data_IF_971627677465
#
_entry.id   IF_971627677465
#
_cell.length_a   1.000
_cell.length_b   1.000
_cell.length_c   1.000
_cell.angle_alpha   90.00
_cell.angle_beta   90.00
_cell.angle_gamma   90.00
#
_symmetry.space_group_name_H-M   'P 1'
#
loop_
_entity.id
_entity.type
_entity.pdbx_description
1 polymer ?
#
# COMPACT_ATOMS: atom_id res chain seq x y z
N UNK A 1 -27.08 -91.33 -1.29
CA UNK A 1 -27.67 -90.65 -0.18
C UNK A 1 -27.41 -89.83 0.91
N UNK A 2 -26.07 -90.63 1.78
CA UNK A 2 -25.76 -90.31 2.73
C UNK A 2 -24.87 -88.99 2.48
N UNK A 3 -23.91 -89.31 1.62
CA UNK A 3 -22.59 -88.59 1.78
C UNK A 3 -23.02 -86.74 1.08
N UNK A 4 -24.19 -87.09 0.02
CA UNK A 4 -24.69 -85.56 -0.04
C UNK A 4 -25.67 -84.80 0.60
N UNK A 5 -26.01 -85.55 2.02
CA UNK A 5 -26.90 -85.09 3.22
C UNK A 5 -25.98 -84.41 3.87
N UNK A 6 -24.63 -84.97 4.01
CA UNK A 6 -23.43 -84.36 4.61
C UNK A 6 -22.94 -83.12 3.81
N UNK A 7 -22.50 -83.39 2.59
CA UNK A 7 -21.84 -82.04 2.21
C UNK A 7 -23.16 -80.65 2.11
N UNK A 8 -24.40 -80.95 1.61
CA UNK A 8 -25.49 -80.05 2.16
C UNK A 8 -25.69 -79.66 3.63
N UNK A 9 -25.51 -79.75 4.41
CA UNK A 9 -25.50 -79.81 6.11
C UNK A 9 -24.36 -78.80 6.10
N UNK A 10 -23.15 -79.59 5.69
CA UNK A 10 -22.01 -78.60 6.25
C UNK A 10 -22.02 -77.19 5.47
N UNK A 11 -22.72 -77.72 4.07
CA UNK A 11 -22.78 -75.99 3.48
C UNK A 11 -23.68 -75.23 3.82
N UNK A 12 -24.52 -75.51 4.18
CA UNK A 12 -25.93 -74.91 5.37
C UNK A 12 -25.23 -74.29 6.01
N UNK A 13 -24.36 -75.40 6.92
CA UNK A 13 -24.19 -74.37 8.50
C UNK A 13 -22.78 -73.42 8.05
N UNK A 14 -21.97 -73.54 7.21
CA UNK A 14 -21.09 -72.59 6.71
C UNK A 14 -21.80 -71.20 6.24
N UNK A 15 -23.05 -71.42 5.29
CA UNK A 15 -24.06 -70.24 4.78
C UNK A 15 -24.30 -69.61 5.80
N UNK A 16 -24.90 -70.27 6.93
CA UNK A 16 -25.55 -69.81 8.16
C UNK A 16 -24.45 -68.75 8.96
N UNK A 17 -23.01 -69.25 9.09
CA UNK A 17 -21.87 -68.48 9.21
C UNK A 17 -21.72 -67.43 9.04
N UNK A 18 -21.97 -67.63 7.63
CA UNK A 18 -21.27 -66.54 6.70
C UNK A 18 -22.54 -64.65 6.71
N UNK A 19 -24.03 -65.97 6.85
CA UNK A 19 -24.68 -64.61 7.05
C UNK A 19 -24.52 -64.29 8.90
N UNK A 20 -24.33 -64.86 9.37
CA UNK A 20 -24.32 -64.63 10.82
C UNK A 20 -22.86 -64.34 11.44
N UNK A 21 -21.79 -63.70 10.53
CA UNK A 21 -20.87 -63.22 10.84
C UNK A 21 -21.15 -61.79 11.21
N UNK A 22 -21.61 -61.62 12.28
CA UNK A 22 -22.22 -59.55 12.81
C UNK A 22 -20.69 -58.90 12.19
N UNK A 23 -20.35 -58.07 11.52
CA UNK A 23 -19.50 -56.95 11.31
C UNK A 23 -19.72 -56.53 13.29
N UNK A 24 -18.33 -56.69 13.65
CA UNK A 24 -18.21 -56.02 14.88
C UNK A 24 -18.64 -54.51 14.50
N UNK A 25 -19.19 -53.66 14.10
CA UNK A 25 -19.64 -52.41 14.33
C UNK A 25 -19.66 -52.33 15.60
N UNK A 26 -18.61 -51.16 16.02
CA UNK A 26 -18.57 -50.40 17.30
C UNK A 26 -20.36 -49.95 17.61
N UNK A 27 -20.85 -50.37 18.15
CA UNK A 27 -21.86 -49.19 19.13
C UNK A 27 -22.40 -47.91 18.98
N UNK A 28 -23.31 -47.25 18.69
CA UNK A 28 -23.10 -45.67 18.91
C UNK A 28 -23.17 -45.50 20.89
N UNK A 29 -22.63 -44.50 21.12
CA UNK A 29 -22.01 -43.96 22.32
C UNK A 29 -22.91 -42.90 22.32
N UNK A 30 -24.37 -42.47 23.02
CA UNK A 30 -24.91 -41.43 22.96
C UNK A 30 -25.31 -40.88 24.23
N UNK A 31 -25.46 -39.57 24.65
CA UNK A 31 -25.64 -39.06 25.81
C UNK A 31 -27.21 -38.09 25.52
N UNK A 32 -28.06 -38.29 26.06
CA UNK A 32 -29.57 -37.95 25.81
C UNK A 32 -30.09 -36.83 26.94
N UNK A 33 -30.71 -35.79 26.56
CA UNK A 33 -31.34 -34.86 28.07
C UNK A 33 -32.66 -36.19 28.68
N UNK A 34 -32.36 -36.63 29.97
CA UNK A 34 -33.15 -37.23 31.11
C UNK A 34 -34.85 -37.19 31.11
N UNK A 35 -35.10 -35.41 30.35
CA UNK A 35 -36.29 -34.93 30.22
C UNK A 35 -36.99 -35.02 29.01
N UNK A 36 -35.84 -35.25 27.86
CA UNK A 36 -36.28 -35.36 26.55
C UNK A 36 -35.11 -35.98 25.25
N UNK A 37 -35.86 -37.93 25.57
CA UNK A 37 -34.73 -38.22 24.76
C UNK A 37 -34.66 -38.21 23.37
N UNK A 38 -35.31 -37.60 22.45
CA UNK A 38 -35.24 -37.22 21.47
C UNK A 38 -33.51 -36.14 21.30
N UNK A 39 -33.21 -34.95 22.24
CA UNK A 39 -32.41 -34.16 22.40
C UNK A 39 -30.94 -34.85 22.82
N UNK A 40 -29.99 -35.13 21.62
CA UNK A 40 -28.78 -35.30 22.03
C UNK A 40 -28.04 -34.25 22.46
N UNK A 41 -27.28 -34.67 23.66
CA UNK A 41 -26.34 -33.79 24.37
C UNK A 41 -24.73 -34.03 23.86
N UNK A 42 -24.56 -35.15 23.72
CA UNK A 42 -23.10 -36.08 23.14
C UNK A 42 -23.55 -37.19 22.31
N UNK A 43 -22.89 -37.39 21.40
CA UNK A 43 -23.12 -38.55 20.65
C UNK A 43 -21.64 -39.09 19.82
N UNK A 44 -21.31 -40.34 19.79
CA UNK A 44 -20.31 -40.84 19.06
C UNK A 44 -20.73 -41.86 17.60
N UNK A 45 -21.10 -41.69 16.82
CA UNK A 45 -21.32 -42.89 16.03
C UNK A 45 -20.20 -43.95 15.80
N UNK A 46 -21.10 -45.19 16.15
CA UNK A 46 -19.88 -46.11 15.83
C UNK A 46 -19.86 -47.03 15.02
N UNK A 47 -20.28 -46.17 13.93
CA UNK A 47 -20.08 -46.81 12.43
C UNK A 47 -18.64 -45.90 11.85
N UNK A 48 -18.77 -44.31 11.92
CA UNK A 48 -18.04 -43.69 11.53
C UNK A 48 -16.73 -43.44 12.56
N UNK A 49 -17.28 -43.43 14.06
CA UNK A 49 -16.23 -42.76 14.86
C UNK A 49 -16.80 -41.17 14.94
N UNK A 50 -17.71 -40.10 14.19
CA UNK A 50 -18.18 -38.97 14.35
C UNK A 50 -18.50 -38.49 15.83
N UNK A 51 -17.78 -37.60 16.73
CA UNK A 51 -18.70 -36.79 17.00
C UNK A 51 -19.52 -35.42 17.55
N UNK A 52 -20.55 -36.09 17.51
CA UNK A 52 -21.89 -34.88 17.68
C UNK A 52 -21.89 -34.18 19.29
N UNK A 53 -21.81 -32.96 19.13
CA UNK A 53 -22.07 -32.25 20.92
C UNK A 53 -23.47 -31.11 20.33
N UNK A 54 -24.91 -31.76 20.84
CA UNK A 54 -25.54 -31.66 20.45
C UNK A 54 -26.57 -32.32 19.22
N UNK A 55 -25.95 -33.12 18.75
CA UNK A 55 -26.27 -33.68 17.28
C UNK A 55 -26.33 -35.32 17.82
N UNK A 56 -27.50 -35.61 16.98
CA UNK A 56 -27.25 -37.54 16.97
C UNK A 56 -26.69 -37.67 16.01
N UNK A 57 -26.74 -37.52 14.99
CA UNK A 57 -25.82 -38.01 13.49
C UNK A 57 -25.00 -37.42 13.50
N UNK A 58 -24.13 -36.92 14.07
CA UNK A 58 -22.76 -36.17 13.15
C UNK A 58 -22.10 -36.64 11.99
N UNK A 59 -22.48 -35.84 10.85
CA UNK A 59 -21.87 -36.22 9.70
C UNK A 59 -20.05 -35.62 9.00
N UNK A 60 -19.72 -35.07 9.86
CA UNK A 60 -18.36 -34.63 10.09
C UNK A 60 -17.79 -35.19 11.54
N UNK A 61 -16.36 -35.05 11.63
CA UNK A 61 -15.05 -36.05 12.69
C UNK A 61 -15.52 -35.39 13.61
N UNK A 62 -16.08 -33.83 13.76
CA UNK A 62 -16.74 -33.12 14.81
C UNK A 62 -17.57 -32.10 14.19
N UNK A 63 -18.94 -32.01 15.28
CA UNK A 63 -19.96 -31.61 14.39
C UNK A 63 -20.82 -30.74 16.20
N UNK A 64 -21.10 -29.58 15.63
CA UNK A 64 -21.63 -28.81 17.14
C UNK A 64 -22.78 -28.44 16.78
N UNK A 65 -24.10 -28.45 17.39
CA UNK A 65 -24.90 -27.59 17.18
C UNK A 65 -25.04 -26.53 16.88
N UNK A 66 -25.73 -25.40 15.47
CA UNK A 66 -25.50 -24.75 14.59
C UNK A 66 -25.92 -23.62 16.09
N UNK A 67 -25.61 -22.02 15.85
CA UNK A 67 -25.46 -21.03 16.63
C UNK A 67 -25.66 -21.29 18.27
N UNK A 68 -24.48 -22.40 18.45
CA UNK A 68 -23.46 -22.24 19.85
C UNK A 68 -22.24 -22.60 20.02
N UNK A 69 -22.11 -21.47 21.84
CA UNK A 69 -20.41 -21.20 21.27
C UNK A 69 -19.46 -22.41 21.96
N UNK A 70 -18.37 -22.50 21.54
CA UNK A 70 -17.40 -23.26 22.32
C UNK A 70 -16.92 -21.91 22.90
N UNK A 71 -16.69 -22.65 24.18
CA UNK A 71 -16.17 -21.53 25.12
C UNK A 71 -14.84 -21.57 25.76
N UNK A 72 -14.37 -21.17 26.76
CA UNK A 72 -12.66 -21.33 27.57
C UNK A 72 -13.79 -20.65 29.24
N UNK A 73 -12.80 -20.97 30.08
CA UNK A 73 -13.01 -19.98 31.44
C UNK A 73 -12.10 -18.71 30.79
N UNK A 74 -12.61 -17.93 31.77
CA UNK A 74 -11.70 -16.40 31.55
C UNK A 74 -10.66 -16.54 31.84
N UNK A 75 -9.31 -15.60 32.17
CA UNK A 75 -8.26 -15.71 33.18
C UNK A 75 -8.62 -15.52 34.86
N UNK A 76 -9.88 -15.35 35.08
CA UNK A 76 -10.15 -15.58 36.24
C UNK A 76 -10.70 -16.69 37.43
N UNK A 77 -11.42 -17.23 36.31
CA UNK A 77 -11.79 -18.71 36.41
C UNK A 77 -13.43 -18.51 36.84
N UNK A 78 -13.90 -17.21 36.74
CA UNK A 78 -15.38 -17.09 37.18
C UNK A 78 -16.53 -17.28 36.14
N UNK A 79 -15.85 -16.82 34.58
CA UNK A 79 -16.48 -16.63 33.71
C UNK A 79 -16.39 -16.90 32.59
N UNK A 80 -17.12 -16.90 31.86
CA UNK A 80 -16.39 -17.59 30.18
C UNK A 80 -16.28 -17.02 29.50
N UNK A 81 -15.48 -17.15 28.31
CA UNK A 81 -14.86 -16.50 27.40
C UNK A 81 -15.60 -17.25 25.93
N UNK A 82 -16.67 -16.83 24.99
CA UNK A 82 -16.55 -17.15 23.80
C UNK A 82 -15.89 -17.32 22.90
N UNK A 83 -15.31 -18.67 22.42
CA UNK A 83 -14.39 -18.80 20.87
C UNK A 83 -14.46 -18.46 19.80
N UNK A 84 -15.16 -19.62 19.19
CA UNK A 84 -15.91 -19.56 18.02
C UNK A 84 -17.39 -20.30 18.15
N UNK A 85 -18.28 -19.69 17.34
CA UNK A 85 -19.84 -20.01 16.52
C UNK A 85 -20.28 -19.91 15.08
N UNK A 86 -20.59 -21.29 14.33
CA UNK A 86 -21.00 -20.40 13.42
C UNK A 86 -22.37 -20.25 13.56
N UNK A 87 -22.90 -18.86 13.08
CA UNK A 87 -24.13 -17.95 13.10
C UNK A 87 -25.25 -18.48 12.38
N UNK A 88 -26.62 -17.79 12.55
CA UNK A 88 -27.88 -18.15 11.62
C UNK A 88 -27.25 -17.85 10.41
N UNK A 89 -26.26 -16.98 9.45
CA UNK A 89 -26.03 -17.14 8.60
C UNK A 89 -24.94 -17.81 8.17
N UNK A 90 -24.60 -18.94 8.61
CA UNK A 90 -23.73 -19.53 8.21
C UNK A 90 -22.15 -19.33 8.62
N UNK A 91 -21.57 -18.49 8.98
CA UNK A 91 -20.37 -17.58 9.07
C UNK A 91 -20.20 -17.99 10.54
N UNK A 92 -18.51 -18.23 10.74
CA UNK A 92 -18.45 -18.31 11.93
C UNK A 92 -18.21 -16.42 12.22
N UNK A 93 -18.47 -16.76 13.87
CA UNK A 93 -18.49 -16.16 14.51
C UNK A 93 -17.45 -16.08 15.67
N UNK A 94 -16.82 -15.00 16.42
CA UNK A 94 -15.45 -14.91 17.29
C UNK A 94 -16.35 -14.11 18.57
N UNK A 95 -16.03 -15.03 19.45
CA UNK A 95 -16.92 -14.82 20.68
C UNK A 95 -15.75 -13.53 21.33
N UNK A 96 -14.47 -13.06 21.18
CA UNK A 96 -13.78 -12.66 21.88
C UNK A 96 -12.76 -12.30 20.71
N UNK A 97 -11.61 -11.31 21.25
CA UNK A 97 -10.74 -10.54 20.39
C UNK A 97 -9.77 -11.60 20.12
N UNK A 98 -9.79 -11.98 18.67
CA UNK A 98 -8.57 -12.65 17.56
C UNK A 98 -7.23 -11.61 18.55
N UNK A 99 -6.32 -12.71 18.91
CA UNK A 99 -4.81 -12.18 19.30
C UNK A 99 -3.65 -13.61 18.36
N UNK A 100 -3.40 -13.21 16.96
CA UNK A 100 -2.37 -14.03 16.12
C UNK A 100 -1.37 -12.70 16.06
N UNK A 101 0.09 -13.88 15.74
CA UNK A 101 0.94 -13.08 15.42
C UNK A 101 0.92 -12.67 13.81
N UNK A 102 1.50 -13.40 12.94
CA UNK A 102 1.35 -13.19 11.61
C UNK A 102 -0.02 -13.37 10.97
N UNK A 103 -0.47 -12.64 10.16
CA UNK A 103 -1.97 -13.20 8.87
C UNK A 103 -1.07 -13.18 7.55
N UNK A 104 -0.94 -14.55 6.65
CA UNK A 104 -0.51 -14.69 5.76
C UNK A 104 -1.47 -15.72 5.09
N UNK A 105 -1.11 -15.08 3.64
CA UNK A 105 -1.95 -16.08 2.19
C UNK A 105 -0.95 -17.23 1.93
N UNK A 106 -1.32 -17.62 1.51
CA UNK A 106 -0.47 -19.00 0.38
C UNK A 106 0.14 -18.57 -0.53
N UNK A 107 1.33 -19.06 -0.86
CA UNK A 107 2.06 -18.92 -2.07
C UNK A 107 1.11 -19.27 -3.45
N UNK A 108 1.76 -18.22 -4.52
CA UNK A 108 0.68 -18.20 -5.81
C UNK A 108 -0.58 -18.17 -5.95
N UNK A 109 -0.97 -17.46 -4.66
CA UNK A 109 -2.51 -16.99 -4.70
C UNK A 109 -3.16 -16.13 -5.68
N UNK A 110 -2.30 -15.34 -6.24
CA UNK A 110 -2.43 -14.18 -6.78
C UNK A 110 -3.35 -12.93 -6.67
N UNK A 111 -4.82 -12.52 -6.83
CA UNK A 111 -5.32 -11.44 -6.27
C UNK A 111 -6.06 -12.20 -5.12
N UNK A 112 -5.79 -11.70 -3.99
CA UNK A 112 -6.71 -12.54 -3.11
C UNK A 112 -7.40 -11.28 -2.02
N UNK A 113 -8.19 -11.14 -1.77
CA UNK A 113 -9.59 -10.35 -0.74
C UNK A 113 -8.94 -10.31 0.45
N UNK A 114 -8.64 -9.76 1.04
CA UNK A 114 -8.02 -9.68 2.53
C UNK A 114 -9.11 -9.44 3.53
N UNK A 115 -9.83 -8.41 3.24
CA UNK A 115 -11.20 -7.72 4.21
C UNK A 115 -11.92 -7.08 3.47
N UNK A 116 -13.28 -7.61 3.17
CA UNK A 116 -14.19 -6.63 2.37
C UNK A 116 -15.57 -6.40 3.60
N UNK A 117 -16.16 -5.30 3.93
CA UNK A 117 -17.14 -4.57 4.18
C UNK A 117 -18.22 -4.40 3.20
N UNK A 118 -19.09 -5.37 3.28
CA UNK A 118 -20.32 -5.26 2.01
C UNK A 118 -21.02 -4.33 2.60
N UNK A 119 -21.68 -3.13 2.30
CA UNK A 119 -22.49 -2.26 2.51
C UNK A 119 -24.00 -2.60 1.65
N UNK A 120 -25.20 -2.60 2.93
CA UNK A 120 -26.36 -2.56 2.56
C UNK A 120 -27.20 -1.76 2.01
N UNK A 121 -28.82 -1.81 1.11
CA UNK A 121 -29.25 -0.77 1.28
C UNK A 121 -29.62 0.56 2.28
N UNK A 122 -29.46 -0.50 3.53
CA UNK A 122 -30.17 0.46 4.80
C UNK A 122 -29.46 1.18 5.37
N UNK A 123 -27.97 1.51 5.46
CA UNK A 123 -27.31 2.98 5.78
C UNK A 123 -27.87 3.97 4.32
N UNK A 124 -27.89 5.49 4.69
CA UNK A 124 -28.58 6.08 4.39
C UNK A 124 -27.49 7.21 3.46
N UNK A 125 -27.30 7.29 1.66
CA UNK A 125 -26.43 8.12 1.06
C UNK A 125 -25.90 9.15 2.64
N UNK A 126 -23.93 9.16 2.02
CA UNK A 126 -23.20 9.79 3.13
C UNK A 126 -23.07 9.32 4.80
N UNK A 127 -23.63 8.20 4.73
CA UNK A 127 -22.96 7.36 5.87
C UNK A 127 -21.67 6.86 5.58
N UNK A 128 -20.85 7.13 6.40
CA UNK A 128 -19.26 6.62 6.43
C UNK A 128 -19.31 5.17 6.53
N UNK A 129 -18.66 3.96 5.82
CA UNK A 129 -18.35 2.80 5.72
C UNK A 129 -16.75 2.63 5.21
N UNK A 130 -16.23 2.28 6.58
CA UNK A 130 -14.62 2.55 6.68
C UNK A 130 -13.95 2.00 7.44
N UNK A 131 -12.72 1.49 7.34
CA UNK A 131 -12.03 0.58 8.00
C UNK A 131 -10.63 1.13 8.35
N UNK A 132 -9.87 1.57 9.74
CA UNK A 132 -8.40 2.04 10.15
C UNK A 132 -7.51 0.80 10.39
N UNK A 133 -6.17 0.93 10.05
CA UNK A 133 -5.23 0.24 10.46
C UNK A 133 -4.79 1.70 11.31
N UNK A 134 -4.33 0.64 12.50
CA UNK A 134 -3.92 1.24 13.84
C UNK A 134 -2.73 0.79 14.38
N UNK A 135 -2.03 1.26 14.72
CA UNK A 135 -0.47 0.48 15.73
C UNK A 135 -0.95 2.02 16.57
N UNK A 136 -0.84 1.02 18.41
CA UNK A 136 -0.95 1.97 19.53
C UNK A 136 -1.95 2.61 19.84
N UNK A 137 -2.87 2.58 18.96
CA UNK A 137 -4.38 3.34 19.18
C UNK A 137 -4.39 4.66 18.09
N UNK A 138 -2.94 4.70 17.19
CA UNK A 138 -3.27 5.66 16.32
C UNK A 138 -3.47 5.27 15.22
N UNK A 139 -4.59 6.41 14.65
CA UNK A 139 -4.75 6.07 12.73
C UNK A 139 -3.72 6.40 12.02
N UNK A 140 -3.40 5.05 11.28
CA UNK A 140 -2.52 5.19 10.08
C UNK A 140 -2.68 5.36 9.17
N UNK A 141 -3.57 4.72 8.33
CA UNK A 141 -4.22 4.30 7.29
C UNK A 141 -5.85 4.43 7.15
N UNK A 142 -6.66 4.58 6.83
CA UNK A 142 -8.04 4.61 6.31
C UNK A 142 -8.14 4.36 5.17
N UNK A 143 -9.24 3.04 4.97
CA UNK A 143 -9.86 2.89 3.67
C UNK A 143 -11.29 3.24 3.64
N UNK A 144 -11.58 4.92 3.42
CA UNK A 144 -12.53 5.00 3.50
C UNK A 144 -13.53 5.51 2.17
N UNK A 145 -15.08 4.94 2.44
CA UNK A 145 -16.09 4.90 1.31
C UNK A 145 -17.53 5.70 2.30
N UNK A 146 -18.23 6.05 1.26
CA UNK A 146 -19.64 6.37 1.89
C UNK A 146 -20.85 5.40 1.56
N UNK A 147 -21.48 5.22 2.21
CA UNK A 147 -23.18 4.64 1.40
C UNK A 147 -23.51 5.57 0.28
N UNK A 148 -24.10 4.65 -0.34
CA UNK A 148 -24.74 5.17 -1.20
C UNK A 148 -26.18 5.28 -1.20
N UNK A 149 -26.90 4.13 -0.41
CA UNK A 149 -28.12 4.45 -0.41
C UNK A 149 -29.08 2.97 -0.60
N UNK A 150 -28.19 2.51 -1.96
CA UNK A 150 -28.59 1.59 -2.57
C UNK A 150 -27.97 -0.12 -2.69
N UNK A 151 -27.43 -0.30 -1.48
CA UNK A 151 -26.45 -1.37 -1.38
C UNK A 151 -25.38 -1.23 -1.79
N UNK A 152 -24.40 -0.02 -1.89
CA UNK A 152 -23.20 0.46 -2.98
C UNK A 152 -22.35 1.27 -2.07
N UNK A 153 -21.57 1.42 -2.78
CA UNK A 153 -20.20 3.13 -1.87
C UNK A 153 -20.28 4.09 -2.83
N UNK A 154 -20.45 5.50 -2.17
CA UNK A 154 -19.56 6.49 -3.48
C UNK A 154 -18.61 7.02 -2.66
N UNK A 155 -17.77 8.01 -2.96
CA UNK A 155 -16.35 8.66 -2.77
C UNK A 155 -15.36 8.02 -1.73
N UNK A 156 -14.91 7.19 -2.83
CA UNK A 156 -14.11 5.91 -2.51
C UNK A 156 -12.58 6.83 -2.32
N UNK A 157 -11.89 6.70 -1.28
CA UNK A 157 -10.69 6.56 -1.10
C UNK A 157 -9.66 6.67 0.01
N UNK A 158 -8.35 6.89 -0.03
CA UNK A 158 -7.37 6.27 0.80
C UNK A 158 -7.05 7.74 1.78
N UNK A 159 -7.02 7.46 2.83
CA UNK A 159 -6.00 8.24 4.06
C UNK A 159 -4.86 7.57 4.81
N UNK A 160 -3.79 8.61 4.47
CA UNK A 160 -2.77 8.08 5.31
C UNK A 160 -2.36 9.51 6.34
N UNK A 161 -2.61 9.04 7.83
CA UNK A 161 -2.25 10.14 8.51
C UNK A 161 -4.13 11.11 9.04
N UNK A 162 -4.72 10.59 8.10
CA UNK A 162 -6.65 10.81 8.80
C UNK A 162 -7.25 9.54 8.03
N UNK A 163 -8.60 10.35 8.85
CA UNK A 163 -10.10 9.66 8.71
C UNK A 163 -11.27 10.36 7.90
N UNK A 164 -10.77 10.98 7.48
CA UNK A 164 -11.71 12.12 6.93
C UNK A 164 -11.10 12.07 5.45
N UNK A 165 -10.68 11.53 4.35
CA UNK A 165 -10.05 11.86 3.45
C UNK A 165 -10.72 13.21 2.59
N UNK A 166 -10.10 13.90 1.65
CA UNK A 166 -11.10 14.87 1.01
C UNK A 166 -11.02 14.84 -0.06
N UNK A 167 -9.51 13.69 -0.93
CA UNK A 167 -9.11 13.46 -2.26
C UNK A 167 -9.20 12.06 -2.59
N UNK A 168 -8.67 11.35 -3.26
CA UNK A 168 -8.76 9.88 -3.76
C UNK A 168 -7.87 9.22 -2.62
N UNK A 169 -6.86 9.79 -3.14
CA UNK A 169 -5.40 9.49 -1.80
C UNK A 169 -5.10 11.30 -0.87
N UNK A 170 -5.59 10.83 0.30
CA UNK A 170 -4.95 12.30 0.84
C UNK A 170 -4.07 11.47 1.89
N UNK A 171 -3.00 12.78 2.08
CA UNK A 171 -1.50 12.09 2.93
C UNK A 171 -1.30 14.07 3.86
N UNK A 172 -1.71 13.34 5.25
CA UNK A 172 -1.22 14.54 6.19
C UNK A 172 -0.01 14.11 6.78
N UNK A 173 1.23 14.93 5.87
CA UNK A 173 2.46 14.61 6.25
C UNK A 173 3.04 14.76 4.68
N UNK A 174 4.49 13.83 5.09
CA UNK A 174 5.40 14.21 3.90
C UNK A 174 5.30 12.87 2.99
N UNK A 175 4.94 12.85 1.79
CA UNK A 175 5.31 11.98 1.14
C UNK A 175 6.65 12.16 0.11
N UNK A 176 7.61 10.95 -0.10
CA UNK A 176 8.79 10.62 -0.80
C UNK A 176 8.31 9.52 -1.88
N UNK A 177 8.17 9.76 -3.08
CA UNK A 177 8.15 9.21 -4.44
C UNK A 177 9.96 8.66 -4.68
N UNK A 178 10.36 7.35 -4.69
CA UNK A 178 11.58 7.37 -4.94
C UNK A 178 11.93 7.32 -6.85
N UNK A 179 10.32 6.71 -7.60
CA UNK A 179 10.44 6.64 -9.07
C UNK A 179 9.59 7.91 -9.24
N UNK A 180 9.47 8.12 -10.74
CA UNK A 180 8.87 8.62 -11.13
C UNK A 180 6.98 9.35 -10.51
N UNK A 181 6.55 10.56 -10.26
CA UNK A 181 4.90 10.40 -9.83
C UNK A 181 4.18 10.65 -11.50
N UNK A 182 3.27 9.51 -11.67
CA UNK A 182 2.32 10.04 -12.87
C UNK A 182 1.12 10.19 -12.45
N UNK A 183 0.85 11.27 -13.03
CA UNK A 183 -0.16 11.97 -13.00
C UNK A 183 -0.03 13.14 -14.20
N UNK A 184 -1.44 14.03 -14.35
CA UNK A 184 -1.54 15.05 -15.13
C UNK A 184 -0.29 16.04 -14.65
N UNK A 185 -1.12 16.93 -14.16
CA UNK A 185 -0.25 18.19 -13.39
C UNK A 185 0.11 18.28 -11.85
N UNK A 186 1.29 18.59 -11.35
CA UNK A 186 1.31 18.33 -10.08
C UNK A 186 0.95 19.45 -9.06
N UNK A 187 0.64 19.66 -8.05
CA UNK A 187 0.11 20.67 -7.61
C UNK A 187 1.09 21.10 -6.02
N UNK A 188 1.46 22.51 -5.93
CA UNK A 188 1.83 22.76 -4.77
C UNK A 188 1.23 24.02 -4.73
N UNK A 189 1.04 24.42 -2.90
CA UNK A 189 -0.22 25.55 -2.04
C UNK A 189 -1.14 25.52 -3.56
N UNK A 190 -1.89 25.26 -4.27
CA UNK A 190 -2.59 25.51 -4.90
C UNK A 190 -1.93 25.79 -6.47
N UNK A 191 -0.70 25.95 -7.10
CA UNK A 191 0.17 26.34 -8.22
C UNK A 191 0.70 25.20 -8.76
N UNK A 192 0.78 25.05 -9.90
CA UNK A 192 1.20 24.10 -10.83
C UNK A 192 3.01 24.02 -10.96
N UNK A 193 3.69 22.89 -10.22
CA UNK A 193 4.70 22.87 -9.78
C UNK A 193 5.58 21.63 -11.09
N UNK A 194 4.38 20.69 -11.83
CA UNK A 194 4.95 19.80 -12.24
C UNK A 194 4.66 19.48 -13.89
N UNK A 195 4.64 20.46 -14.64
CA UNK A 195 3.35 20.88 -15.96
C UNK A 195 4.62 19.78 -16.99
N UNK A 196 4.07 18.61 -17.20
CA UNK A 196 4.64 17.60 -18.24
C UNK A 196 5.97 18.20 -19.67
N UNK A 197 6.52 16.97 -19.15
CA UNK A 197 7.66 16.84 -20.69
C UNK A 197 8.45 17.94 -21.00
N UNK A 198 9.85 18.03 -20.57
CA UNK A 198 10.84 18.73 -21.38
C UNK A 198 10.97 19.95 -20.91
N UNK A 199 11.00 20.91 -20.00
CA UNK A 199 12.34 21.96 -19.91
C UNK A 199 13.72 21.74 -19.75
N UNK A 200 13.83 22.04 -20.85
CA UNK A 200 15.78 21.75 -21.24
C UNK A 200 16.45 23.40 -20.95
N UNK A 201 15.48 24.35 -20.59
CA UNK A 201 15.72 25.87 -20.23
C UNK A 201 15.00 25.86 -18.93
N UNK A 202 15.59 26.10 -17.76
CA UNK A 202 15.27 26.76 -16.64
C UNK A 202 14.68 28.16 -17.13
N UNK A 203 13.07 27.87 -16.78
CA UNK A 203 12.35 29.20 -16.91
C UNK A 203 12.87 29.82 -15.46
N UNK A 204 13.71 30.99 -16.26
CA UNK A 204 13.96 31.67 -15.14
C UNK A 204 13.32 33.06 -15.19
N UNK A 205 12.25 32.23 -13.88
CA UNK A 205 11.16 33.58 -13.58
C UNK A 205 11.68 34.32 -12.49
N UNK A 206 13.01 34.10 -11.83
CA UNK A 206 13.61 35.28 -10.95
C UNK A 206 14.96 35.94 -12.13
N UNK A 207 13.84 37.28 -12.13
CA UNK A 207 14.42 38.64 -12.63
C UNK A 207 15.53 38.04 -13.42
N UNK A 208 15.44 38.52 -14.39
CA UNK A 208 16.72 39.69 -15.48
C UNK A 208 15.65 40.40 -15.88
N UNK A 209 15.41 41.54 -15.10
CA UNK A 209 14.93 42.73 -15.67
C UNK A 209 16.54 43.31 -16.36
N UNK A 210 17.25 42.89 -16.51
CA UNK A 210 18.18 43.43 -17.61
C UNK A 210 18.87 42.63 -18.20
N UNK A 211 18.78 41.52 -18.76
CA UNK A 211 19.28 41.63 -19.95
C UNK A 211 19.75 42.88 -21.25
N UNK A 212 20.73 43.36 -20.72
CA UNK A 212 21.05 44.63 -21.79
C UNK A 212 20.59 44.17 -23.34
N UNK A 213 19.61 45.07 -23.82
CA UNK A 213 19.29 44.66 -24.92
C UNK A 213 20.84 45.30 -25.59
N UNK A 214 21.32 44.48 -27.20
CA UNK A 214 22.60 44.76 -27.83
C UNK A 214 22.18 46.84 -27.77
N UNK A 215 21.14 47.47 -27.92
CA UNK A 215 21.11 48.88 -27.73
C UNK A 215 21.97 49.46 -26.54
N UNK A 216 21.37 48.35 -24.98
CA UNK A 216 21.84 49.07 -23.88
C UNK A 216 23.20 48.77 -23.73
N UNK A 217 23.94 47.61 -23.92
CA UNK A 217 25.02 47.39 -24.67
C UNK A 217 26.12 48.49 -25.21
N UNK A 218 25.49 48.38 -26.27
CA UNK A 218 25.79 49.84 -27.08
C UNK A 218 25.61 51.30 -25.87
N UNK A 219 24.95 51.12 -25.11
CA UNK A 219 24.84 52.39 -24.42
C UNK A 219 25.89 52.66 -23.13
N UNK A 220 26.14 51.70 -22.69
CA UNK A 220 27.29 51.58 -21.44
C UNK A 220 28.59 52.10 -21.97
N UNK A 221 28.48 52.65 -23.37
CA UNK A 221 29.97 53.14 -24.12
C UNK A 221 31.05 52.23 -23.83
N UNK A 222 30.95 50.74 -23.48
CA UNK A 222 32.25 50.16 -22.46
C UNK A 222 33.44 49.40 -24.25
N UNK A 223 32.61 49.58 -24.99
CA UNK A 223 33.29 49.27 -26.84
C UNK A 223 32.15 50.21 -27.91
N UNK A 224 32.63 51.39 -27.94
CA UNK A 224 32.68 52.10 -29.49
C UNK A 224 34.24 51.55 -30.27
N UNK A 225 33.80 51.12 -31.47
CA UNK A 225 34.63 50.72 -32.38
C UNK A 225 36.08 51.07 -33.26
N UNK A 226 36.27 52.37 -32.69
CA UNK A 226 37.16 53.27 -32.85
C UNK A 226 39.03 53.25 -31.97
N UNK A 227 38.86 53.33 -30.91
CA UNK A 227 39.98 52.48 -30.34
C UNK A 227 40.11 51.62 -29.45
N UNK A 228 40.62 50.37 -29.32
CA UNK A 228 40.96 49.92 -28.49
C UNK A 228 42.28 50.57 -27.99
N UNK A 229 42.14 51.83 -27.11
CA UNK A 229 44.00 52.37 -27.02
C UNK A 229 44.73 51.43 -26.27
N UNK A 230 45.99 50.80 -27.05
CA UNK A 230 47.10 50.18 -26.62
C UNK A 230 47.61 50.86 -25.60
N UNK A 231 47.25 52.28 -25.28
CA UNK A 231 48.20 53.62 -24.62
C UNK A 231 48.11 53.47 -23.15
N UNK A 232 47.10 52.59 -23.00
CA UNK A 232 46.40 52.89 -21.46
C UNK A 232 47.70 51.58 -20.64
N UNK A 233 48.12 50.90 -21.39
CA UNK A 233 49.54 49.44 -21.18
C UNK A 233 50.81 50.65 -20.62
N UNK A 234 50.79 51.69 -21.88
CA UNK A 234 52.09 52.43 -22.20
C UNK A 234 52.39 53.32 -20.48
N UNK A 235 52.59 52.69 -19.30
CA UNK A 235 53.28 53.94 -18.62
C UNK A 235 53.30 54.68 -18.53
N UNK A 236 53.17 55.97 -17.83
CA UNK A 236 53.37 57.65 -18.20
C UNK A 236 54.42 57.68 -18.22
N UNK A 237 55.55 57.12 -17.53
CA UNK A 237 56.84 57.00 -17.71
C UNK A 237 58.18 56.47 -18.67
N UNK A 238 57.63 56.23 -19.48
CA UNK A 238 58.53 55.34 -20.98
C UNK A 238 60.28 55.59 -20.20
N UNK A 239 60.25 54.48 -19.39
CA UNK A 239 61.92 54.37 -18.93
C UNK A 239 63.05 54.09 -20.10
N UNK A 240 62.53 53.85 -21.05
CA UNK A 240 63.59 53.39 -22.31
C UNK A 240 63.87 54.28 -23.72
N UNK A 241 63.47 55.46 -23.56
CA UNK A 241 63.48 56.36 -24.47
C UNK A 241 62.95 56.43 -26.17
N UNK A 242 62.51 54.89 -26.55
CA UNK A 242 62.25 54.47 -28.32
C UNK A 242 60.97 55.43 -28.98
N UNK A 243 61.09 56.05 -29.60
CA UNK A 243 60.66 56.95 -30.37
C UNK A 243 60.53 56.64 -31.28
N UNK A 244 59.00 56.13 -31.75
CA UNK A 244 58.63 55.78 -32.91
C UNK A 244 57.68 56.25 -33.71
N UNK A 245 58.28 56.85 -35.35
CA UNK A 245 57.57 57.89 -35.60
C UNK A 245 57.18 57.86 -37.15
N UNK A 246 55.64 57.25 -37.26
CA UNK A 246 55.42 57.18 -38.64
C UNK A 246 54.75 57.72 -39.54
N UNK A 247 55.18 59.21 -39.43
CA UNK A 247 54.49 60.01 -40.10
C UNK A 247 55.42 61.31 -40.70
N UNK A 248 56.45 61.10 -41.86
CA UNK A 248 57.26 62.12 -42.00
C UNK A 248 57.00 63.71 -41.48
N UNK A 249 57.77 64.56 -40.63
CA UNK A 249 57.64 65.67 -40.42
C UNK A 249 58.79 65.69 -39.38
N UNK A 250 59.98 66.47 -39.92
CA UNK A 250 61.05 66.77 -38.51
C UNK A 250 61.29 66.30 -37.20
N UNK A 251 62.27 65.29 -37.19
CA UNK A 251 62.46 65.25 -35.99
C UNK A 251 63.43 66.04 -34.92
N UNK A 252 62.71 66.22 -33.69
CA UNK A 252 63.44 66.87 -32.60
C UNK A 252 64.95 66.05 -32.12
N UNK A 253 66.33 66.17 -32.54
CA UNK A 253 67.60 65.47 -32.44
C UNK A 253 67.91 66.33 -31.07
N UNK A 254 68.01 65.68 -29.94
CA UNK A 254 68.93 66.55 -28.98
C UNK A 254 70.26 65.21 -29.15
N UNK A 255 71.60 66.28 -29.09
CA UNK A 255 73.01 65.61 -29.35
C UNK A 255 73.35 65.08 -27.75
N UNK A 256 74.29 64.52 -27.66
CA UNK A 256 74.80 64.25 -26.29
C UNK A 256 75.42 64.93 -25.69
N UNK A 257 75.72 66.13 -26.51
CA UNK A 257 75.42 67.72 -25.58
C UNK A 257 74.70 68.43 -25.44
N UNK A 258 73.39 68.16 -25.00
CA UNK A 258 72.33 68.99 -24.94
C UNK A 258 71.78 69.96 -26.00
N UNK A 259 72.51 69.68 -26.99
CA UNK A 259 71.65 70.46 -28.50
C UNK A 259 70.76 70.41 -28.89
N UNK A 260 69.49 71.08 -28.85
CA UNK A 260 68.00 70.72 -29.57
C UNK A 260 68.49 71.12 -30.97
N UNK A 261 68.05 70.46 -31.99
CA UNK A 261 67.87 70.47 -33.47
C UNK A 261 66.69 69.79 -33.94
N UNK A 262 65.82 70.96 -35.05
CA UNK A 262 65.43 70.09 -36.11
C UNK A 262 66.01 69.20 -37.80
N UNK A 263 65.85 68.22 -37.27
CA UNK A 263 66.61 67.90 -38.59
C UNK A 263 65.04 68.25 -39.52
N UNK A 264 65.56 68.67 -40.31
CA UNK A 264 64.06 69.49 -41.33
C UNK A 264 63.75 67.70 -41.94
#
# INVERSE_FOLDING_TARGET
MKNKIHTLRIFLIALILVLSSTLVSAGDFNIYNTSDESQTYFAINGTTGNIGVGISDPTTLLQILNDRWISAKNYLGTGIVNMFKVNENDAIELGATLNIGSFEFNEDSGLVTFVDMPVSSTPAAGTSESYVFKVDGDNIMTVYSEADGSGGVQNKRVGIGTITPQNTLNVIGTGNFTGNLYGGTVYSGGSEVLTSFTETDPYWTGNQSSYFTKSDILGFSYYNLTSFDIADYYLKSNPFSFVNTTSGGSSLIVDANGNIRIGI
#
